data_IF_767148879512
#
_entry.id   IF_767148879512
#
_cell.length_a   1.000
_cell.length_b   1.000
_cell.length_c   1.000
_cell.angle_alpha   90.00
_cell.angle_beta   90.00
_cell.angle_gamma   90.00
#
_symmetry.space_group_name_H-M   'P 1'
#
loop_
_entity.id
_entity.type
_entity.pdbx_description
1 polymer ?
2 non-polymer ?
3 non-polymer ?
4 water ?
#
# COMPACT_ATOMS: atom_id res chain seq x y z
N UNK A 8 1.74 -17.22 0.03
CA UNK A 8 2.07 -16.83 1.43
C UNK A 8 1.28 -17.71 2.42
N UNK A 9 1.87 -18.03 3.56
CA UNK A 9 1.25 -18.90 4.60
C UNK A 9 0.18 -18.13 5.36
N UNK A 10 -0.74 -18.83 6.04
CA UNK A 10 -1.87 -18.24 6.83
C UNK A 10 -1.36 -17.37 7.97
N UNK A 11 -0.23 -17.76 8.54
CA UNK A 11 0.51 -17.05 9.61
C UNK A 11 0.59 -15.57 9.24
N UNK A 12 1.09 -15.28 8.04
CA UNK A 12 1.28 -13.94 7.46
C UNK A 12 -0.01 -13.13 7.52
N UNK A 13 -1.14 -13.75 7.14
CA UNK A 13 -2.49 -13.12 7.12
C UNK A 13 -2.90 -12.72 8.54
N UNK A 14 -2.67 -13.61 9.51
CA UNK A 14 -3.01 -13.40 10.95
C UNK A 14 -2.00 -12.44 11.60
N UNK A 15 -0.77 -12.39 11.08
CA UNK A 15 0.34 -11.55 11.57
C UNK A 15 0.07 -10.08 11.20
N UNK A 16 -0.42 -9.83 9.97
CA UNK A 16 -0.72 -8.49 9.49
C UNK A 16 -1.82 -7.84 10.32
N UNK A 17 -2.72 -8.63 10.90
CA UNK A 17 -3.79 -8.11 11.73
C UNK A 17 -3.30 -7.69 13.10
N UNK A 18 -2.16 -8.21 13.53
CA UNK A 18 -1.65 -7.89 14.86
C UNK A 18 -1.85 -6.44 15.29
N UNK A 19 -1.34 -5.47 14.54
CA UNK A 19 -1.33 -4.07 14.98
C UNK A 19 -2.58 -3.28 14.56
N UNK A 20 -3.58 -3.97 14.00
CA UNK A 20 -4.85 -3.33 13.57
C UNK A 20 -5.56 -2.78 14.80
N UNK A 21 -5.46 -3.48 15.94
CA UNK A 21 -6.10 -3.11 17.22
C UNK A 21 -5.25 -2.08 17.98
N UNK A 22 -4.02 -2.45 18.34
CA UNK A 22 -3.08 -1.58 19.12
C UNK A 22 -1.78 -1.38 18.33
N UNK A 23 -1.55 -0.20 17.70
CA UNK A 23 -0.30 0.06 16.97
C UNK A 23 0.95 -0.25 17.81
N UNK A 24 1.97 -0.91 17.23
CA UNK A 24 3.24 -1.28 17.90
C UNK A 24 4.38 -0.44 17.31
N UNK A 25 4.60 0.77 17.83
CA UNK A 25 5.67 1.69 17.37
C UNK A 25 6.67 1.98 18.49
N UNK A 26 6.67 1.20 19.59
CA UNK A 26 7.58 1.37 20.73
C UNK A 26 8.79 0.47 20.59
N UNK A 27 8.91 -0.36 19.57
CA UNK A 27 10.08 -1.23 19.45
C UNK A 27 11.31 -0.50 18.96
N UNK A 28 11.16 0.46 18.05
CA UNK A 28 12.27 1.18 17.42
C UNK A 28 11.93 2.67 17.27
N UNK A 29 12.79 3.47 16.63
CA UNK A 29 12.64 4.94 16.44
C UNK A 29 11.67 5.35 15.32
N UNK A 30 10.41 4.96 15.37
CA UNK A 30 9.39 5.33 14.40
C UNK A 30 9.08 6.82 14.50
N UNK A 31 9.33 7.56 13.41
CA UNK A 31 9.14 9.01 13.42
C UNK A 31 7.90 9.28 12.55
N UNK A 32 6.94 10.08 13.02
CA UNK A 32 5.73 10.46 12.31
C UNK A 32 6.07 11.37 11.12
N UNK A 33 5.42 11.10 9.99
CA UNK A 33 5.72 11.78 8.73
C UNK A 33 4.56 12.64 8.24
N UNK A 34 3.34 12.10 8.23
CA UNK A 34 2.18 12.88 7.83
C UNK A 34 0.98 12.42 8.65
N UNK A 35 0.11 13.36 9.05
CA UNK A 35 -1.18 13.10 9.70
C UNK A 35 -2.23 13.89 8.92
N UNK A 36 -3.11 13.26 8.15
CA UNK A 36 -4.18 13.94 7.38
C UNK A 36 -5.31 12.95 7.16
N UNK A 37 -6.53 13.43 6.99
CA UNK A 37 -7.78 12.65 6.77
C UNK A 37 -7.90 11.49 7.77
N UNK A 38 -7.55 11.70 9.04
CA UNK A 38 -7.59 10.66 10.06
C UNK A 38 -6.61 9.53 9.84
N UNK A 39 -5.55 9.76 9.07
CA UNK A 39 -4.53 8.77 8.76
C UNK A 39 -3.19 9.30 9.24
N UNK A 40 -2.42 8.46 9.92
CA UNK A 40 -1.05 8.77 10.30
C UNK A 40 -0.11 7.81 9.58
N UNK A 41 1.04 8.32 9.18
CA UNK A 41 2.05 7.55 8.49
C UNK A 41 3.37 7.74 9.22
N UNK A 42 3.90 6.65 9.76
CA UNK A 42 5.18 6.66 10.45
C UNK A 42 6.21 5.95 9.59
N UNK A 43 7.46 6.37 9.72
CA UNK A 43 8.56 5.76 8.99
C UNK A 43 9.68 5.40 9.95
N UNK A 44 10.40 4.34 9.61
CA UNK A 44 11.57 3.91 10.34
C UNK A 44 12.74 3.83 9.38
N UNK A 45 13.82 4.51 9.70
CA UNK A 45 15.03 4.48 8.90
C UNK A 45 15.97 3.39 9.38
N UNK A 46 16.60 2.71 8.42
CA UNK A 46 17.70 1.79 8.64
C UNK A 46 18.98 2.51 8.22
N UNK A 47 19.77 2.96 9.20
CA UNK A 47 20.89 3.85 8.91
C UNK A 47 22.03 3.16 8.16
N UNK A 48 22.09 1.84 8.21
CA UNK A 48 23.16 1.11 7.52
C UNK A 48 22.88 1.10 6.01
N UNK A 49 21.61 1.00 5.63
CA UNK A 49 21.21 0.83 4.24
C UNK A 49 20.71 2.11 3.60
N UNK A 50 20.12 3.01 4.38
CA UNK A 50 19.42 4.15 3.87
C UNK A 50 17.96 3.90 3.56
N UNK A 51 17.48 2.68 3.69
CA UNK A 51 16.12 2.36 3.33
C UNK A 51 15.16 2.58 4.50
N UNK A 52 13.90 2.81 4.15
CA UNK A 52 12.86 3.08 5.13
C UNK A 52 11.82 1.97 5.11
N UNK A 53 11.18 1.78 6.24
CA UNK A 53 9.94 1.04 6.37
C UNK A 53 8.84 2.02 6.74
N UNK A 54 7.59 1.68 6.42
CA UNK A 54 6.45 2.53 6.72
C UNK A 54 5.34 1.73 7.41
N UNK A 55 4.64 2.41 8.32
CA UNK A 55 3.38 1.89 8.86
C UNK A 55 2.35 3.00 8.81
N UNK A 56 1.10 2.63 8.53
CA UNK A 56 0.03 3.58 8.31
C UNK A 56 -1.18 3.14 9.12
N UNK A 57 -1.67 3.95 10.06
CA UNK A 57 -2.86 3.57 10.85
C UNK A 57 -3.82 4.76 10.89
N UNK A 58 -5.11 4.47 11.04
CA UNK A 58 -6.17 5.43 11.23
C UNK A 58 -7.48 4.84 10.78
N UNK A 59 -8.44 5.73 10.54
CA UNK A 59 -9.73 5.36 10.00
C UNK A 59 -10.04 6.32 8.85
N UNK A 60 -10.96 5.88 8.02
CA UNK A 60 -11.43 6.63 6.85
C UNK A 60 -12.93 6.75 6.98
N UNK A 61 -13.42 7.79 7.65
CA UNK A 61 -14.87 7.98 7.81
C UNK A 61 -15.47 8.30 6.43
N UNK A 62 -16.70 7.88 6.14
CA UNK A 62 -17.46 8.03 4.86
C UNK A 62 -16.95 7.10 3.75
N UNK A 63 -16.50 5.89 4.06
CA UNK A 63 -16.13 4.85 3.06
C UNK A 63 -16.21 3.48 3.75
N UNK A 64 -17.21 2.65 3.45
CA UNK A 64 -17.41 1.31 4.06
C UNK A 64 -16.17 0.44 3.99
N UNK A 65 -15.91 -0.45 4.96
CA UNK A 65 -14.71 -1.26 4.95
C UNK A 65 -14.68 -2.28 3.82
N UNK A 66 -15.83 -2.85 3.53
CA UNK A 66 -15.88 -3.85 2.47
C UNK A 66 -15.65 -3.20 1.10
N UNK A 67 -16.24 -2.02 0.89
CA UNK A 67 -16.01 -1.30 -0.36
C UNK A 67 -14.57 -0.83 -0.46
N UNK A 68 -13.97 -0.44 0.68
CA UNK A 68 -12.56 -0.07 0.65
C UNK A 68 -11.68 -1.24 0.20
N UNK A 69 -11.96 -2.44 0.70
CA UNK A 69 -11.19 -3.60 0.27
C UNK A 69 -11.37 -3.84 -1.23
N UNK A 70 -12.57 -3.60 -1.69
CA UNK A 70 -12.94 -3.76 -3.12
C UNK A 70 -12.15 -2.75 -3.96
N UNK A 71 -12.14 -1.46 -3.65
CA UNK A 71 -11.42 -0.47 -4.50
C UNK A 71 -9.92 -0.74 -4.44
N UNK A 72 -9.41 -1.32 -3.36
CA UNK A 72 -7.96 -1.60 -3.20
C UNK A 72 -7.52 -2.73 -4.14
N UNK A 73 -8.43 -3.62 -4.50
CA UNK A 73 -8.11 -4.77 -5.39
C UNK A 73 -8.67 -4.58 -6.80
N UNK A 74 -9.51 -3.58 -7.04
CA UNK A 74 -10.11 -3.32 -8.37
C UNK A 74 -9.14 -2.46 -9.20
N UNK A 75 -8.24 -3.08 -9.97
CA UNK A 75 -7.24 -2.37 -10.75
C UNK A 75 -7.85 -1.56 -11.89
N UNK A 76 -8.86 -2.12 -12.54
CA UNK A 76 -9.56 -1.44 -13.66
C UNK A 76 -10.03 -0.08 -13.16
N UNK A 77 -10.70 -0.04 -12.02
CA UNK A 77 -11.18 1.21 -11.43
C UNK A 77 -10.03 2.10 -10.98
N UNK A 78 -9.02 1.47 -10.38
CA UNK A 78 -7.80 2.16 -9.88
C UNK A 78 -7.23 3.06 -10.98
N UNK A 79 -7.12 2.53 -12.20
CA UNK A 79 -6.55 3.25 -13.37
C UNK A 79 -7.39 4.48 -13.73
N UNK A 80 -8.70 4.42 -13.51
CA UNK A 80 -9.66 5.50 -13.81
C UNK A 80 -9.52 6.69 -12.84
N UNK A 81 -9.39 6.45 -11.53
CA UNK A 81 -9.39 7.55 -10.53
C UNK A 81 -8.00 7.88 -9.97
N UNK A 82 -6.99 7.03 -10.13
CA UNK A 82 -5.68 7.32 -9.54
C UNK A 82 -4.74 7.83 -10.62
N UNK A 83 -4.34 9.10 -10.51
CA UNK A 83 -3.53 9.74 -11.53
C UNK A 83 -2.06 9.33 -11.45
N UNK A 84 -1.66 8.57 -10.44
CA UNK A 84 -0.27 8.18 -10.28
C UNK A 84 0.03 6.80 -10.82
N UNK A 85 -0.94 6.15 -11.44
CA UNK A 85 -0.75 4.84 -12.04
C UNK A 85 -0.52 5.04 -13.52
N UNK A 86 0.70 4.80 -14.03
CA UNK A 86 1.00 4.93 -15.48
C UNK A 86 0.40 3.74 -16.22
N UNK A 87 0.68 2.54 -15.74
CA UNK A 87 0.19 1.26 -16.30
C UNK A 87 -0.07 0.30 -15.15
N UNK A 88 -1.07 -0.56 -15.26
CA UNK A 88 -1.42 -1.55 -14.21
C UNK A 88 -2.33 -2.64 -14.80
N UNK A 89 -1.94 -3.92 -14.73
CA UNK A 89 -2.74 -5.05 -15.25
C UNK A 89 -2.40 -6.30 -14.44
N UNK A 90 -3.33 -7.26 -14.39
CA UNK A 90 -3.22 -8.50 -13.64
C UNK A 90 -3.17 -9.68 -14.60
N UNK A 91 -2.55 -10.77 -14.12
CA UNK A 91 -2.50 -12.05 -14.83
C UNK A 91 -2.39 -13.17 -13.79
N UNK A 92 -2.74 -14.39 -14.21
CA UNK A 92 -2.55 -15.57 -13.36
C UNK A 92 -1.40 -16.38 -13.94
N UNK A 93 -0.44 -16.75 -13.09
CA UNK A 93 0.71 -17.50 -13.56
C UNK A 93 0.62 -18.99 -13.26
N UNK A 94 0.57 -19.36 -11.99
CA UNK A 94 0.45 -20.75 -11.56
C UNK A 94 -0.71 -20.89 -10.59
N UNK A 95 -1.86 -20.36 -10.98
CA UNK A 95 -2.99 -20.27 -10.10
C UNK A 95 -2.94 -19.09 -9.16
N UNK A 96 -2.02 -18.15 -9.37
CA UNK A 96 -1.91 -16.99 -8.49
C UNK A 96 -1.90 -15.71 -9.30
N UNK A 97 -2.49 -14.67 -8.71
CA UNK A 97 -2.61 -13.37 -9.35
C UNK A 97 -1.28 -12.62 -9.21
N UNK A 98 -0.66 -12.39 -10.38
CA UNK A 98 0.51 -11.54 -10.52
C UNK A 98 0.05 -10.17 -11.02
N UNK A 99 0.52 -9.13 -10.36
CA UNK A 99 0.18 -7.76 -10.68
C UNK A 99 1.41 -7.08 -11.24
N UNK A 100 1.20 -6.30 -12.30
CA UNK A 100 2.22 -5.41 -12.83
C UNK A 100 1.75 -3.98 -12.58
N UNK A 101 2.59 -3.13 -11.98
CA UNK A 101 2.20 -1.77 -11.53
C UNK A 101 3.32 -0.76 -11.81
N UNK A 102 3.13 0.19 -12.73
CA UNK A 102 4.10 1.28 -12.98
C UNK A 102 3.61 2.55 -12.26
N UNK A 103 4.40 3.11 -11.35
CA UNK A 103 4.05 4.33 -10.57
C UNK A 103 4.68 5.53 -11.26
N UNK A 104 3.92 6.60 -11.52
CA UNK A 104 4.41 7.85 -12.15
C UNK A 104 5.24 8.61 -11.11
N UNK A 105 6.55 8.77 -11.31
CA UNK A 105 7.39 9.56 -10.38
C UNK A 105 7.51 10.98 -10.95
N UNK A 106 7.65 12.09 -10.18
CA UNK A 106 7.80 13.41 -10.78
C UNK A 106 9.11 13.58 -11.57
N UNK A 107 9.14 14.54 -12.50
CA UNK A 107 10.31 14.84 -13.35
C UNK A 107 11.49 15.25 -12.44
N UNK A 108 12.79 14.87 -12.61
CA UNK A 108 13.38 14.08 -13.70
C UNK A 108 13.63 12.62 -13.32
N UNK A 109 12.99 12.12 -12.26
CA UNK A 109 13.19 10.73 -11.81
C UNK A 109 12.50 9.77 -12.76
N UNK A 110 12.98 8.54 -12.85
CA UNK A 110 12.39 7.46 -13.67
C UNK A 110 11.18 6.92 -12.91
N UNK A 111 10.26 6.30 -13.63
CA UNK A 111 9.08 5.63 -13.05
C UNK A 111 9.55 4.32 -12.43
N UNK A 112 8.87 3.85 -11.40
CA UNK A 112 9.21 2.59 -10.72
C UNK A 112 8.16 1.56 -11.13
N UNK A 113 8.53 0.34 -11.48
CA UNK A 113 7.49 -0.66 -11.80
C UNK A 113 7.64 -1.86 -10.88
N UNK A 114 6.52 -2.51 -10.59
CA UNK A 114 6.46 -3.63 -9.64
C UNK A 114 5.83 -4.86 -10.28
N UNK A 115 6.45 -6.04 -10.10
CA UNK A 115 5.88 -7.35 -10.47
C UNK A 115 5.67 -8.05 -9.14
N UNK A 116 4.45 -8.35 -8.73
CA UNK A 116 4.26 -8.92 -7.38
C UNK A 116 3.03 -9.82 -7.28
N UNK A 117 3.06 -10.74 -6.31
CA UNK A 117 1.98 -11.66 -5.96
C UNK A 117 1.02 -10.90 -5.06
N UNK A 118 -0.26 -11.03 -5.27
CA UNK A 118 -1.23 -10.37 -4.40
C UNK A 118 -2.35 -11.33 -4.01
N UNK A 119 -2.76 -11.32 -2.73
CA UNK A 119 -3.77 -12.28 -2.19
C UNK A 119 -4.63 -11.63 -1.07
N UNK A 120 -5.98 -11.64 -1.18
CA UNK A 120 -6.92 -11.14 -0.19
C UNK A 120 -7.61 -12.28 0.52
N UNK A 121 -7.85 -12.17 1.83
CA UNK A 121 -8.60 -13.18 2.60
C UNK A 121 -9.55 -12.41 3.51
N UNK A 122 -10.86 -12.66 3.46
CA UNK A 122 -11.84 -11.98 4.35
C UNK A 122 -11.95 -12.80 5.63
N UNK A 123 -11.38 -12.35 6.77
CA UNK A 123 -11.42 -13.10 8.07
C UNK A 123 -12.58 -12.70 9.01
N UNK A 124 -12.74 -13.47 10.12
CA UNK A 124 -13.69 -13.38 11.23
C UNK A 124 -12.90 -13.83 12.45
N UNK A 125 -12.18 -12.92 13.08
CA UNK A 125 -11.36 -13.23 14.28
C UNK A 125 -12.03 -12.54 15.46
N UNK A 126 -12.31 -13.21 16.57
CA UNK A 126 -13.00 -12.61 17.75
C UNK A 126 -14.26 -11.89 17.27
N UNK A 127 -15.01 -12.50 16.36
CA UNK A 127 -16.26 -11.98 15.85
C UNK A 127 -16.14 -10.73 15.00
N UNK A 128 -14.94 -10.43 14.50
CA UNK A 128 -14.65 -9.17 13.82
C UNK A 128 -14.51 -9.42 12.34
N UNK A 129 -15.26 -8.65 11.54
CA UNK A 129 -15.09 -8.60 10.09
C UNK A 129 -13.76 -7.91 9.78
N UNK A 130 -12.77 -8.64 9.26
CA UNK A 130 -11.53 -8.00 8.86
C UNK A 130 -11.13 -8.49 7.47
N UNK A 131 -10.52 -7.60 6.68
CA UNK A 131 -10.09 -7.91 5.32
C UNK A 131 -8.58 -7.69 5.23
N UNK A 132 -7.84 -8.71 4.82
CA UNK A 132 -6.39 -8.61 4.76
C UNK A 132 -5.92 -8.77 3.32
N UNK A 133 -4.99 -7.91 2.92
CA UNK A 133 -4.37 -7.94 1.61
C UNK A 133 -2.86 -8.05 1.80
N UNK A 134 -2.27 -9.08 1.22
CA UNK A 134 -0.82 -9.26 1.24
C UNK A 134 -0.25 -9.14 -0.16
N UNK A 135 0.93 -8.54 -0.25
CA UNK A 135 1.62 -8.33 -1.51
C UNK A 135 3.11 -8.56 -1.32
N UNK A 136 3.72 -9.23 -2.29
CA UNK A 136 5.14 -9.53 -2.20
C UNK A 136 5.73 -9.61 -3.60
N UNK A 137 6.99 -9.15 -3.75
CA UNK A 137 7.79 -9.07 -5.00
C UNK A 137 8.05 -10.45 -5.60
N UNK A 138 7.79 -10.66 -6.88
CA UNK A 138 8.18 -11.88 -7.56
C UNK A 138 8.69 -11.50 -8.94
N UNK A 139 9.26 -12.47 -9.65
CA UNK A 139 9.78 -12.25 -10.99
C UNK A 139 9.33 -13.40 -11.89
N UNK A 140 9.10 -13.09 -13.16
CA UNK A 140 8.78 -14.09 -14.16
C UNK A 140 9.64 -13.82 -15.41
N UNK A 141 10.05 -14.88 -16.11
CA UNK A 141 10.85 -14.65 -17.33
C UNK A 141 10.08 -13.89 -18.41
N UNK A 142 8.75 -14.00 -18.44
CA UNK A 142 7.97 -13.35 -19.48
C UNK A 142 7.81 -11.85 -19.24
N UNK A 143 8.22 -11.34 -18.08
CA UNK A 143 8.11 -9.91 -17.79
C UNK A 143 9.46 -9.42 -17.27
N UNK A 144 10.38 -9.17 -18.20
CA UNK A 144 11.68 -8.64 -17.86
C UNK A 144 11.63 -7.15 -17.55
N UNK A 145 12.81 -6.59 -17.30
CA UNK A 145 12.92 -5.19 -16.91
C UNK A 145 12.78 -4.28 -18.12
N UNK A 146 12.18 -3.12 -17.89
CA UNK A 146 12.01 -2.11 -18.92
C UNK A 146 13.11 -1.06 -18.82
N UNK A 147 13.81 -0.83 -19.93
CA UNK A 147 14.73 0.30 -20.01
C UNK A 147 14.02 1.58 -19.63
N UNK A 148 14.66 2.39 -18.77
CA UNK A 148 14.11 3.65 -18.35
C UNK A 148 13.06 3.58 -17.26
N UNK A 149 12.72 2.39 -16.78
CA UNK A 149 11.77 2.22 -15.64
C UNK A 149 12.50 1.40 -14.58
N UNK A 150 12.61 1.90 -13.35
CA UNK A 150 13.37 1.14 -12.32
C UNK A 150 12.49 -0.03 -11.83
N UNK A 151 12.91 -1.28 -12.00
CA UNK A 151 12.16 -2.47 -11.54
C UNK A 151 12.37 -2.61 -10.03
N UNK A 152 11.32 -2.54 -9.23
CA UNK A 152 11.42 -2.71 -7.75
C UNK A 152 11.49 -4.22 -7.47
N UNK A 153 12.63 -4.74 -7.01
CA UNK A 153 12.83 -6.17 -6.85
C UNK A 153 12.71 -6.64 -5.40
N UNK A 154 12.74 -5.73 -4.44
CA UNK A 154 12.45 -6.04 -3.04
C UNK A 154 11.24 -5.21 -2.67
N UNK A 155 10.15 -5.88 -2.30
CA UNK A 155 8.92 -5.17 -2.00
C UNK A 155 7.95 -6.10 -1.29
N UNK A 156 7.37 -5.66 -0.15
CA UNK A 156 6.44 -6.45 0.68
C UNK A 156 5.47 -5.43 1.31
N UNK A 157 4.16 -5.69 1.27
CA UNK A 157 3.14 -4.81 1.79
C UNK A 157 2.02 -5.65 2.42
N UNK A 158 1.45 -5.14 3.51
CA UNK A 158 0.25 -5.68 4.11
C UNK A 158 -0.75 -4.56 4.32
N UNK A 159 -2.03 -4.89 4.21
CA UNK A 159 -3.13 -3.99 4.54
C UNK A 159 -4.21 -4.76 5.28
N UNK A 160 -4.73 -4.18 6.36
CA UNK A 160 -5.79 -4.79 7.16
C UNK A 160 -6.91 -3.78 7.35
N UNK A 161 -8.13 -4.10 6.93
CA UNK A 161 -9.28 -3.18 6.98
C UNK A 161 -10.28 -3.77 7.98
N UNK A 162 -11.02 -2.90 8.68
CA UNK A 162 -11.99 -3.21 9.76
C UNK A 162 -13.01 -2.08 9.83
N UNK A 163 -14.18 -2.26 10.43
CA UNK A 163 -15.11 -1.10 10.53
C UNK A 163 -14.68 -0.28 11.73
N UNK A 164 -14.73 1.05 11.64
CA UNK A 164 -14.43 1.91 12.78
C UNK A 164 -15.54 1.85 13.82
N UNK A 165 -16.78 1.56 13.38
CA UNK A 165 -17.93 1.43 14.29
C UNK A 165 -19.14 2.23 13.86
N UNK A 166 -18.96 3.48 13.46
CA UNK A 166 -20.08 4.38 13.06
C UNK A 166 -20.39 4.18 11.57
N UNK A 167 -19.52 4.63 10.66
CA UNK A 167 -19.70 4.51 9.19
C UNK A 167 -18.40 4.89 8.46
N UNK A 168 -17.29 4.15 8.71
CA UNK A 168 -15.92 4.24 8.16
C UNK A 168 -15.18 2.93 8.20
N UNK A 169 -13.87 2.97 7.98
CA UNK A 169 -13.01 1.80 7.98
C UNK A 169 -11.76 2.10 8.78
N UNK A 170 -11.45 1.26 9.75
CA UNK A 170 -10.17 1.28 10.43
C UNK A 170 -9.16 0.41 9.69
N UNK A 171 -7.95 0.97 9.51
CA UNK A 171 -6.91 0.38 8.64
C UNK A 171 -5.56 0.37 9.34
N UNK A 172 -4.69 -0.57 8.93
CA UNK A 172 -3.29 -0.72 9.37
C UNK A 172 -2.50 -1.21 8.16
N UNK A 173 -1.51 -0.47 7.68
CA UNK A 173 -0.71 -0.95 6.54
C UNK A 173 0.77 -0.92 6.86
N UNK A 174 1.52 -1.97 6.53
CA UNK A 174 3.00 -2.03 6.64
C UNK A 174 3.50 -2.01 5.20
N UNK A 175 4.52 -1.21 4.90
CA UNK A 175 5.04 -1.11 3.52
C UNK A 175 6.57 -1.06 3.51
N UNK A 176 7.24 -1.93 2.76
CA UNK A 176 8.67 -1.80 2.52
C UNK A 176 9.00 -2.09 1.07
N UNK A 177 9.77 -1.21 0.44
CA UNK A 177 10.42 -1.58 -0.81
C UNK A 177 11.80 -0.94 -0.85
N UNK A 178 12.66 -1.50 -1.72
CA UNK A 178 13.88 -0.84 -2.12
C UNK A 178 13.58 -0.16 -3.44
N UNK A 179 13.47 1.18 -3.49
CA UNK A 179 12.98 1.84 -4.71
C UNK A 179 14.00 1.89 -5.84
N UNK A 180 15.20 1.38 -5.68
CA UNK A 180 16.13 1.23 -6.80
C UNK A 180 16.85 2.51 -7.10
N UNK A 181 16.92 3.45 -6.17
CA UNK A 181 17.63 4.71 -6.39
C UNK A 181 17.38 5.69 -5.25
N UNK A 182 18.22 6.73 -5.07
CA UNK A 182 18.20 7.74 -3.98
C UNK A 182 16.91 8.55 -4.08
N UNK A 183 15.89 8.24 -3.27
CA UNK A 183 14.61 9.01 -3.20
C UNK A 183 14.99 10.37 -2.61
N UNK A 184 14.82 11.50 -3.33
CA UNK A 184 15.25 12.80 -2.81
C UNK A 184 14.35 13.34 -1.68
N UNK A 185 14.88 14.32 -0.94
CA UNK A 185 14.22 14.98 0.22
C UNK A 185 13.01 15.82 -0.25
N UNK A 186 13.10 16.43 -1.44
CA UNK A 186 12.01 17.28 -1.99
C UNK A 186 10.87 16.35 -2.37
N UNK A 187 11.15 15.11 -2.76
CA UNK A 187 10.10 14.15 -3.19
C UNK A 187 9.41 13.62 -1.94
N UNK A 188 10.17 13.34 -0.90
CA UNK A 188 9.61 12.88 0.40
C UNK A 188 8.73 14.01 0.90
N UNK A 189 9.24 15.24 0.84
CA UNK A 189 8.50 16.45 1.30
C UNK A 189 7.21 16.58 0.48
N UNK A 190 7.31 16.45 -0.84
CA UNK A 190 6.16 16.56 -1.75
C UNK A 190 5.10 15.52 -1.41
N UNK A 191 5.52 14.27 -1.21
CA UNK A 191 4.64 13.13 -0.90
C UNK A 191 3.92 13.37 0.42
N UNK A 192 4.66 13.77 1.45
CA UNK A 192 4.17 14.00 2.82
C UNK A 192 3.18 15.17 2.88
N UNK A 193 3.50 16.29 2.24
CA UNK A 193 2.71 17.54 2.32
C UNK A 193 1.66 17.69 1.23
N UNK A 194 1.81 17.07 0.07
CA UNK A 194 0.84 17.24 -1.05
C UNK A 194 0.38 15.91 -1.65
N UNK A 195 1.30 15.12 -2.19
CA UNK A 195 1.03 13.83 -2.87
C UNK A 195 0.05 12.95 -2.12
N UNK A 196 0.48 12.35 -1.02
CA UNK A 196 -0.33 11.41 -0.19
C UNK A 196 -1.61 12.09 0.32
N UNK A 197 -1.62 13.30 0.95
CA UNK A 197 -2.90 13.91 1.33
C UNK A 197 -3.88 14.00 0.15
N UNK A 198 -3.42 14.43 -1.02
CA UNK A 198 -4.26 14.58 -2.23
C UNK A 198 -4.71 13.19 -2.67
N UNK A 199 -3.84 12.20 -2.58
CA UNK A 199 -4.21 10.83 -2.94
C UNK A 199 -5.31 10.31 -2.02
N UNK A 200 -5.17 10.55 -0.71
CA UNK A 200 -6.15 10.01 0.24
C UNK A 200 -7.53 10.63 0.01
N UNK A 201 -7.56 11.93 -0.33
CA UNK A 201 -8.87 12.53 -0.59
C UNK A 201 -9.44 12.06 -1.93
N UNK A 202 -8.57 11.91 -2.95
CA UNK A 202 -9.02 11.31 -4.21
C UNK A 202 -9.58 9.91 -3.97
N UNK A 203 -8.95 9.15 -3.07
CA UNK A 203 -9.41 7.81 -2.78
C UNK A 203 -10.74 7.82 -2.05
N UNK A 204 -10.92 8.74 -1.10
CA UNK A 204 -12.22 8.86 -0.45
C UNK A 204 -13.31 9.12 -1.49
N UNK A 205 -13.07 10.09 -2.35
CA UNK A 205 -14.00 10.44 -3.45
C UNK A 205 -14.30 9.18 -4.25
N UNK A 206 -13.30 8.36 -4.48
CA UNK A 206 -13.43 7.10 -5.24
C UNK A 206 -14.42 6.16 -4.56
N UNK A 207 -14.55 6.12 -3.24
CA UNK A 207 -15.55 5.27 -2.55
C UNK A 207 -16.95 5.81 -2.80
N UNK A 208 -17.08 7.13 -2.82
CA UNK A 208 -18.37 7.79 -3.03
C UNK A 208 -18.93 7.41 -4.39
N UNK A 209 -18.09 7.30 -5.41
CA UNK A 209 -18.57 7.04 -6.79
C UNK A 209 -18.45 5.60 -7.24
N UNK A 210 -18.11 4.60 -6.40
CA UNK A 210 -17.95 3.21 -6.86
C UNK A 210 -19.16 2.76 -7.69
X LIG B 1 0.56 4.31 -3.31
X LIG B 1 2.78 4.10 -4.10
X LIG B 1 5.12 4.42 -3.12
X LIG B 1 5.29 5.21 0.48
X LIG B 1 4.38 4.16 1.12
X LIG B 1 4.00 4.59 2.53
X LIG B 1 1.55 4.52 1.99
X LIG B 1 0.00 6.20 0.96
X LIG B 1 -1.94 5.35 2.21
X LIG B 1 0.14 0.32 -4.96
X LIG B 1 0.90 -0.90 -5.49
X LIG B 1 2.82 -0.22 -4.23
X LIG B 1 2.95 -1.99 -5.82
X LIG B 1 2.68 0.27 -6.55
X LIG B 1 0.34 3.01 -2.54
X LIG B 1 4.17 4.70 -4.30
X LIG B 1 4.43 4.54 -1.75
X LIG B 1 5.31 5.39 -0.83
X LIG B 1 2.74 4.74 2.92
X LIG B 1 1.20 5.92 1.44
X LIG B 1 -1.11 5.17 0.95
X LIG B 1 -3.06 4.65 2.39
X LIG B 1 -3.53 3.65 1.33
X LIG B 1 -5.06 3.71 1.18
X LIG B 1 -5.81 3.61 2.52
X LIG B 1 -5.61 2.23 3.14
X LIG B 1 -4.45 2.25 4.15
X LIG B 1 -0.27 5.43 -2.70
X LIG B 1 0.02 7.67 -3.44
X LIG B 1 0.17 8.67 -4.58
X LIG B 1 1.22 9.71 -4.28
X LIG B 1 2.64 9.16 -4.43
X LIG B 1 2.93 8.68 -5.86
X LIG B 1 4.39 8.90 -6.27
X LIG B 1 5.35 8.85 -5.08
X LIG B 1 6.81 8.85 -5.52
X LIG B 1 7.72 8.22 -4.47
X LIG B 1 7.53 8.81 -3.08
X LIG B 1 8.66 8.38 -2.15
X LIG B 1 8.51 8.97 -0.75
X LIG B 1 7.27 8.42 -0.03
X LIG B 1 7.10 9.00 1.37
X LIG B 1 5.75 8.59 1.97
X LIG B 1 4.93 9.79 2.45
X LIG B 1 2.33 -0.69 -5.51
X LIG B 1 -0.11 0.07 -3.59
X LIG B 1 -1.28 0.52 -1.37
X LIG B 1 -2.61 0.69 -3.45
X LIG B 1 -0.93 2.55 -2.91
X LIG B 1 1.88 4.73 -3.22
X LIG B 1 2.46 3.11 -4.65
X LIG B 1 -0.46 6.40 -3.70
X LIG B 1 0.32 8.02 -2.34
X LIG B 1 -1.27 0.94 -2.81
X LIG B 1 0.29 4.14 -4.23
X LIG B 1 5.47 3.53 -3.22
X LIG B 1 5.85 5.05 -3.15
X LIG B 1 5.84 5.75 1.03
X LIG B 1 4.85 3.31 1.15
X LIG B 1 3.58 4.07 0.59
X LIG B 1 4.68 4.76 3.14
X LIG B 1 0.80 4.16 2.48
X LIG B 1 1.78 3.92 1.26
X LIG B 1 -0.17 7.05 0.63
X LIG B 1 -1.66 5.95 2.85
X LIG B 1 -0.70 0.41 -5.43
X LIG B 1 0.66 1.11 -5.06
X LIG B 1 0.71 -1.66 -4.92
X LIG B 1 0.59 -1.09 -6.39
X LIG B 1 3.77 -0.41 -4.16
X LIG B 1 2.35 -0.68 -3.52
X LIG B 1 2.67 0.73 -4.15
X LIG B 1 3.92 -1.90 -5.76
X LIG B 1 2.70 -2.26 -6.71
X LIG B 1 2.65 -2.65 -5.18
X LIG B 1 3.52 0.03 -6.96
X LIG B 1 2.76 1.16 -6.16
X LIG B 1 1.98 0.28 -7.23
X LIG B 1 0.36 3.18 -1.58
X LIG B 1 1.02 2.37 -2.77
X LIG B 1 4.56 4.35 -5.10
X LIG B 1 4.08 5.67 -4.40
X LIG B 1 4.31 3.65 -1.38
X LIG B 1 3.56 4.96 -1.87
X LIG B 1 5.87 6.04 -1.20
X LIG B 1 2.58 4.97 3.81
X LIG B 1 1.86 6.58 1.44
X LIG B 1 -0.73 4.27 0.93
X LIG B 1 -1.67 5.28 0.16
X LIG B 1 -3.55 4.77 3.18
X LIG B 1 -3.28 2.76 1.60
X LIG B 1 -3.12 3.87 0.49
X LIG B 1 -5.35 2.99 0.61
X LIG B 1 -5.30 4.56 0.76
X LIG B 1 -6.75 3.76 2.37
X LIG B 1 -5.47 4.30 3.12
X LIG B 1 -6.42 1.98 3.61
X LIG B 1 -5.42 1.59 2.45
X LIG B 1 -4.55 2.99 4.75
X LIG B 1 -3.61 2.35 3.67
X LIG B 1 -4.44 1.41 4.65
X LIG B 1 0.21 5.82 -1.96
X LIG B 1 -1.13 5.10 -2.41
X LIG B 1 0.42 8.19 -5.39
X LIG B 1 -0.68 9.10 -4.73
X LIG B 1 1.10 10.47 -4.87
X LIG B 1 1.10 10.02 -3.35
X LIG B 1 3.26 9.86 -4.21
X LIG B 1 2.75 8.42 -3.82
X LIG B 1 2.73 7.74 -5.91
X LIG B 1 2.37 9.17 -6.47
X LIG B 1 4.63 8.20 -6.89
X LIG B 1 4.47 9.76 -6.70
X LIG B 1 5.19 9.62 -4.51
X LIG B 1 5.18 8.04 -4.57
X LIG B 1 6.89 8.35 -6.35
X LIG B 1 7.10 9.77 -5.68
X LIG B 1 7.54 7.27 -4.43
X LIG B 1 8.64 8.35 -4.73
X LIG B 1 7.52 9.77 -3.13
X LIG B 1 6.69 8.50 -2.72
X LIG B 1 8.66 7.41 -2.08
X LIG B 1 9.51 8.67 -2.51
X LIG B 1 8.42 9.93 -0.82
X LIG B 1 9.29 8.76 -0.22
X LIG B 1 7.36 7.45 0.04
X LIG B 1 6.49 8.63 -0.55
X LIG B 1 7.15 9.96 1.33
X LIG B 1 7.81 8.67 1.94
X LIG B 1 5.91 8.00 2.73
X LIG B 1 5.24 8.11 1.31
X LIG B 1 5.52 10.47 2.81
X LIG B 1 4.30 9.50 3.13
X LIG B 1 4.44 10.17 1.70
X LIG C 1 10.15 5.50 -0.47
X LIG C 1 10.99 5.22 0.63
X LIG C 1 10.02 4.30 -1.34
X LIG C 1 9.73 3.20 -0.51
X LIG C 1 8.96 4.49 -2.39
X LIG C 1 8.41 3.26 -2.80
X LIG C 1 10.55 6.24 -1.00
X LIG C 1 9.26 5.78 -0.15
X LIG C 1 10.93 4.38 0.79
X LIG C 1 10.88 4.14 -1.79
X LIG C 1 10.35 2.63 -0.61
X LIG C 1 9.35 4.96 -3.17
X LIG C 1 8.24 5.06 -2.02
X LIG C 1 8.86 2.99 -3.46
#
# INVERSE_FOLDING_TARGET
MELAAGSFSEEQFWEACAELQQPALAGADWQLLVETSGISIYRLLDKKTGLYEYKVFGVLEDCSPTLLADIYMDSDYRKQWDQYVKELYEQECNGETVVYWEVKYPFPMSNRDYVYLRQRRDLDMEGRKIHVILARSTSMPQLGERSGVIRVKQYKQSLAIESDGKKGSKVFMYYFDNPGGQIPSWLINWAAKNGVPNFLKDMARACQNYLKKT
M2R C13 C15 C17 C20 C21 C22 C24 C26 C28 C01 C02 C04 C05 C06 C12 C16 C18 C19 C23 C25 C27 C29 C30 C31 C32 C33 C34 C36 C38 C40 C41 C42 C43 C44 C45 C46 C47 C48 C49 C50 C51 C52 C53 C54 N03 O07 O09 O10 O11 O14 O35 O37 O39 P08 H131 H172 H171 H201 H212 H211 H221 H242 H241 H261 H281 H012 H011 H022 H021 H043 H042 H041 H052 H051 H053 H062 H061 H063 H122 H121 H162 H161 H182 H181 H191 H231 H251 H271 H272 H291 H302 H301 H311 H312 H321 H322 H331 H332 H342 H341 H343 H362 H361 H402 H401 H412 H411 H422 H421 H431 H432 H442 H441 H451 H452 H461 H462 H471 H472 H481 H482 H491 H492 H502 H501 H512 H511 H521 H522 H531 H532 H543 H542 H541
GOL C1 O1 C2 O2 C3 O3 H11 H12 HO1 H2 HO2 H31 H32 HO3
#
